data_IF_550737016805
#
_entry.id   IF_550737016805
#
_cell.length_a   1.000
_cell.length_b   1.000
_cell.length_c   1.000
_cell.angle_alpha   90.00
_cell.angle_beta   90.00
_cell.angle_gamma   90.00
#
_symmetry.space_group_name_H-M   'P 1'
#
loop_
_entity.id
_entity.type
_entity.pdbx_description
1 polymer ?
#
# COMPACT_ATOMS: atom_id res chain seq x y z
N UNK A 1 39.33 -29.24 -2.72
CA UNK A 1 39.02 -28.07 -2.34
C UNK A 1 39.37 -27.38 -4.22
N UNK A 2 38.45 -27.40 -4.96
CA UNK A 2 38.67 -27.20 -6.29
C UNK A 2 38.25 -25.25 -6.46
N UNK A 3 39.59 -24.58 -6.80
CA UNK A 3 39.13 -22.85 -7.16
C UNK A 3 38.03 -23.37 -7.74
N UNK A 4 36.94 -22.11 -7.92
CA UNK A 4 36.13 -21.64 -8.75
C UNK A 4 37.00 -21.11 -9.88
N UNK A 5 36.40 -21.02 -11.18
CA UNK A 5 37.03 -20.32 -12.43
C UNK A 5 36.31 -19.12 -12.55
N UNK A 6 37.55 -17.45 -11.98
CA UNK A 6 36.42 -16.51 -11.40
C UNK A 6 36.57 -15.86 -13.37
N UNK A 7 35.43 -14.78 -13.51
CA UNK A 7 35.40 -14.24 -14.89
C UNK A 7 34.58 -13.28 -14.72
N UNK A 8 35.27 -12.34 -15.79
CA UNK A 8 34.20 -10.65 -15.70
C UNK A 8 33.46 -10.56 -16.59
N UNK A 9 31.90 -10.51 -16.22
CA UNK A 9 30.84 -10.63 -17.17
C UNK A 9 31.05 -10.04 -18.97
N UNK A 10 32.75 -8.70 -18.87
CA UNK A 10 32.27 -7.93 -20.08
C UNK A 10 33.59 -8.81 -20.70
N UNK A 11 34.46 -9.49 -20.39
CA UNK A 11 35.84 -10.24 -21.09
C UNK A 11 34.98 -11.82 -20.92
N UNK A 12 34.47 -12.55 -21.54
CA UNK A 12 34.24 -13.53 -21.39
C UNK A 12 34.62 -14.54 -22.41
N UNK A 13 36.32 -15.34 -22.12
CA UNK A 13 36.43 -16.25 -23.33
C UNK A 13 35.77 -17.24 -23.88
N UNK A 14 35.79 -17.78 -25.08
CA UNK A 14 34.67 -18.40 -25.69
C UNK A 14 34.72 -20.21 -25.44
N UNK A 15 36.10 -20.53 -24.37
CA UNK A 15 36.18 -21.93 -24.28
C UNK A 15 35.57 -22.90 -23.39
N UNK A 16 34.64 -22.41 -23.30
CA UNK A 16 33.64 -22.78 -21.80
C UNK A 16 33.61 -24.38 -21.80
N UNK A 17 34.12 -25.01 -23.17
CA UNK A 17 33.54 -26.44 -23.29
C UNK A 17 34.59 -27.18 -22.71
N UNK A 18 35.92 -26.69 -22.20
CA UNK A 18 37.56 -26.91 -21.93
C UNK A 18 37.72 -26.74 -19.69
N UNK A 19 36.48 -26.37 -19.43
CA UNK A 19 36.49 -26.54 -17.82
C UNK A 19 35.73 -28.09 -17.43
N UNK A 20 36.47 -28.01 -16.71
CA UNK A 20 35.91 -29.28 -15.78
C UNK A 20 34.94 -29.19 -14.69
N UNK A 21 33.80 -29.85 -14.91
CA UNK A 21 32.67 -29.81 -14.21
C UNK A 21 32.49 -29.66 -12.66
N UNK A 22 33.46 -30.07 -12.00
CA UNK A 22 33.95 -30.02 -11.00
C UNK A 22 34.54 -28.66 -10.44
N UNK A 23 34.97 -27.78 -11.34
CA UNK A 23 35.13 -26.54 -10.52
C UNK A 23 33.81 -25.40 -11.24
N UNK A 24 33.48 -24.94 -9.63
CA UNK A 24 32.52 -23.99 -10.03
C UNK A 24 32.80 -22.49 -10.96
N UNK A 25 31.75 -22.11 -11.49
CA UNK A 25 32.23 -20.77 -12.57
C UNK A 25 31.09 -19.43 -11.26
N UNK A 26 32.21 -18.80 -11.56
CA UNK A 26 32.19 -17.38 -10.78
C UNK A 26 32.16 -16.03 -12.04
N UNK A 27 30.84 -15.67 -12.95
CA UNK A 27 31.01 -14.29 -13.09
C UNK A 27 31.07 -13.12 -12.55
N UNK A 28 31.62 -12.51 -12.52
CA UNK A 28 31.06 -11.09 -11.85
C UNK A 28 30.88 -9.71 -12.50
N UNK A 29 30.24 -8.99 -11.57
CA UNK A 29 29.91 -7.37 -12.22
C UNK A 29 28.70 -7.93 -13.79
N UNK A 30 28.18 -8.56 -14.02
CA UNK A 30 26.81 -8.57 -14.64
C UNK A 30 26.19 -7.12 -14.94
N UNK A 31 26.44 -6.22 -13.78
CA UNK A 31 25.46 -5.03 -14.05
C UNK A 31 25.71 -4.24 -14.70
N UNK A 32 27.06 -3.92 -15.40
CA UNK A 32 28.09 -3.14 -15.87
C UNK A 32 28.48 -3.63 -17.36
N UNK A 33 27.70 -3.59 -18.60
CA UNK A 33 27.66 -3.82 -19.76
C UNK A 33 28.25 -5.54 -19.92
N UNK A 34 27.47 -6.10 -19.44
CA UNK A 34 27.65 -7.45 -19.58
C UNK A 34 27.72 -8.23 -21.26
N UNK A 35 28.52 -8.92 -21.41
CA UNK A 35 28.31 -9.75 -22.56
C UNK A 35 27.26 -10.78 -22.79
N UNK A 36 25.91 -10.16 -23.42
CA UNK A 36 24.92 -11.47 -23.19
C UNK A 36 24.57 -12.39 -23.70
N UNK A 37 25.11 -12.78 -24.78
CA UNK A 37 25.34 -13.93 -25.62
C UNK A 37 26.41 -14.71 -24.91
N UNK A 38 27.23 -14.63 -24.68
CA UNK A 38 28.38 -15.58 -23.62
C UNK A 38 27.96 -16.24 -22.53
N UNK A 39 27.45 -15.06 -21.72
CA UNK A 39 26.87 -15.66 -20.27
C UNK A 39 25.81 -16.61 -20.40
N UNK A 40 25.04 -16.17 -21.65
CA UNK A 40 23.66 -17.11 -21.73
C UNK A 40 24.14 -18.19 -22.29
N UNK A 41 25.02 -18.81 -23.05
CA UNK A 41 25.95 -19.88 -24.25
C UNK A 41 26.40 -20.56 -22.19
N UNK A 42 26.74 -20.04 -21.92
CA UNK A 42 27.65 -20.73 -20.73
C UNK A 42 26.30 -21.15 -19.89
N UNK A 43 25.41 -20.12 -19.56
CA UNK A 43 24.35 -20.62 -18.94
C UNK A 43 23.86 -22.03 -19.25
N UNK A 44 23.62 -22.42 -20.52
CA UNK A 44 22.76 -23.49 -21.29
C UNK A 44 23.87 -24.86 -21.25
N UNK A 45 25.42 -24.59 -21.75
CA UNK A 45 25.73 -25.63 -22.04
C UNK A 45 26.65 -25.73 -20.83
N UNK A 46 26.78 -25.27 -19.95
CA UNK A 46 27.77 -25.56 -18.74
C UNK A 46 26.74 -26.33 -17.85
N UNK A 47 27.48 -27.61 -17.41
CA UNK A 47 27.13 -28.62 -16.30
C UNK A 47 27.32 -28.49 -14.81
N UNK A 48 28.32 -27.83 -14.67
CA UNK A 48 28.52 -27.31 -13.40
C UNK A 48 27.84 -26.54 -12.50
N UNK A 49 28.19 -25.52 -11.32
CA UNK A 49 27.45 -24.60 -10.50
C UNK A 49 28.39 -23.44 -11.18
N UNK A 50 26.96 -22.42 -11.68
CA UNK A 50 27.49 -20.97 -12.04
C UNK A 50 27.25 -20.27 -10.76
N UNK A 51 27.48 -19.23 -10.48
CA UNK A 51 27.26 -18.03 -9.52
C UNK A 51 27.62 -16.98 -10.46
N UNK A 52 26.24 -15.98 -10.23
CA UNK A 52 26.48 -14.77 -11.30
C UNK A 52 26.47 -13.76 -9.90
N UNK A 53 27.56 -12.76 -9.98
CA UNK A 53 27.42 -11.63 -8.84
C UNK A 53 26.87 -9.99 -9.82
N UNK A 54 26.68 -9.48 -8.82
CA UNK A 54 25.78 -7.77 -9.53
C UNK A 54 25.56 -6.94 -7.81
N UNK A 55 25.49 -5.55 -8.01
CA UNK A 55 25.59 -5.08 -7.01
C UNK A 55 23.91 -4.42 -6.91
N UNK A 56 23.29 -4.60 -7.58
CA UNK A 56 21.97 -4.20 -8.04
C UNK A 56 21.20 -5.32 -9.04
N UNK A 57 20.03 -5.00 -8.63
CA UNK A 57 18.79 -6.02 -9.51
C UNK A 57 18.49 -5.68 -11.21
N UNK A 58 18.10 -4.25 -10.95
CA UNK A 58 17.49 -3.29 -11.96
C UNK A 58 18.72 -3.30 -13.09
N UNK A 59 19.68 -3.46 -13.09
CA UNK A 59 20.99 -2.85 -14.33
C UNK A 59 21.07 -4.70 -15.12
N UNK A 60 20.78 -5.80 -14.25
CA UNK A 60 21.08 -6.71 -14.87
C UNK A 60 20.15 -7.23 -15.92
N UNK A 61 20.29 -7.54 -17.15
CA UNK A 61 19.69 -8.12 -18.30
C UNK A 61 18.47 -9.07 -17.85
N UNK A 62 17.38 -8.98 -18.27
CA UNK A 62 15.86 -9.52 -17.84
C UNK A 62 16.59 -11.22 -18.74
N UNK A 63 17.38 -11.19 -19.58
CA UNK A 63 17.35 -12.73 -20.26
C UNK A 63 18.15 -13.84 -19.32
N UNK A 64 18.82 -12.99 -18.64
CA UNK A 64 19.94 -13.30 -17.87
C UNK A 64 19.40 -13.89 -16.28
N UNK A 65 18.63 -12.94 -15.43
CA UNK A 65 17.71 -13.02 -14.51
C UNK A 65 16.45 -13.93 -14.62
N UNK A 66 15.91 -14.08 -15.97
CA UNK A 66 14.65 -15.70 -16.12
C UNK A 66 15.62 -16.99 -15.78
N UNK A 67 17.07 -17.03 -15.86
CA UNK A 67 17.53 -18.25 -16.39
C UNK A 67 18.26 -18.73 -14.69
N UNK A 68 18.13 -17.76 -13.59
CA UNK A 68 18.91 -17.51 -12.58
C UNK A 68 18.10 -17.75 -11.12
N UNK A 69 18.19 -18.54 -10.29
CA UNK A 69 17.64 -17.83 -8.80
C UNK A 69 18.50 -16.87 -7.88
N UNK A 70 17.54 -16.04 -7.97
CA UNK A 70 18.31 -15.11 -7.40
C UNK A 70 18.25 -14.99 -5.39
N UNK A 71 19.18 -14.54 -5.34
CA UNK A 71 20.01 -15.04 -3.62
C UNK A 71 20.51 -13.26 -3.54
N UNK A 72 19.80 -12.49 -2.78
CA UNK A 72 19.81 -11.54 -2.28
C UNK A 72 21.33 -11.38 -0.63
N UNK A 73 22.45 -11.16 -1.03
CA UNK A 73 23.12 -10.81 -0.39
C UNK A 73 22.56 -9.91 0.80
N UNK A 74 23.21 -10.32 1.98
CA UNK A 74 22.75 -9.58 3.22
C UNK A 74 21.22 -9.59 3.91
N UNK A 75 20.65 -10.84 3.38
CA UNK A 75 19.53 -11.13 4.02
C UNK A 75 19.45 -11.93 5.43
N UNK A 76 20.87 -12.34 5.38
CA UNK A 76 20.81 -13.30 6.61
C UNK A 76 21.85 -12.05 7.32
N UNK A 77 21.25 -11.67 8.76
CA UNK A 77 21.98 -10.82 9.79
C UNK A 77 23.42 -12.22 10.29
N UNK A 78 24.49 -11.88 10.03
CA UNK A 78 25.36 -12.64 10.35
C UNK A 78 25.72 -12.33 11.83
N UNK A 79 25.65 -10.96 11.66
CA UNK A 79 25.91 -10.34 13.08
C UNK A 79 25.03 -10.88 14.21
N UNK A 80 23.67 -10.58 13.98
CA UNK A 80 22.62 -11.00 14.49
C UNK A 80 22.65 -12.54 15.30
N UNK A 81 23.01 -13.26 14.31
CA UNK A 81 23.05 -14.72 14.63
C UNK A 81 24.33 -14.96 15.66
N UNK A 82 25.60 -14.12 15.40
CA UNK A 82 26.59 -14.35 16.73
C UNK A 82 26.07 -13.56 17.65
N UNK A 83 25.48 -12.66 17.84
CA UNK A 83 24.99 -12.08 19.22
C UNK A 83 23.67 -13.18 19.86
N UNK A 84 22.64 -13.63 19.37
CA UNK A 84 21.88 -14.50 19.61
C UNK A 84 22.66 -15.73 20.35
N UNK A 85 23.77 -16.17 19.31
CA UNK A 85 24.47 -17.42 20.20
C UNK A 85 25.50 -16.84 21.37
N UNK A 86 25.53 -15.51 21.52
CA UNK A 86 26.49 -15.39 22.57
C UNK A 86 25.73 -14.64 23.77
N UNK A 87 24.41 -14.00 23.28
CA UNK A 87 23.37 -13.57 24.47
C UNK A 87 21.93 -13.75 24.52
N UNK A 88 21.93 -15.50 24.23
CA UNK A 88 20.63 -16.15 23.90
C UNK A 88 19.30 -14.82 24.50
N UNK A 89 19.39 -14.93 25.49
CA UNK A 89 18.06 -14.23 26.33
C UNK A 89 18.48 -12.53 25.94
N UNK A 90 19.14 -12.15 25.35
CA UNK A 90 19.13 -10.76 25.00
C UNK A 90 17.94 -9.96 24.29
N UNK A 91 17.57 -9.02 24.33
CA UNK A 91 16.03 -8.33 23.49
C UNK A 91 16.73 -7.61 22.11
N UNK A 92 15.88 -7.83 21.13
CA UNK A 92 16.29 -7.24 19.91
C UNK A 92 16.01 -5.66 20.31
N UNK A 93 17.13 -4.78 19.70
CA UNK A 93 17.05 -3.17 19.73
C UNK A 93 15.71 -2.50 19.70
N UNK A 94 15.47 -1.92 20.44
CA UNK A 94 14.29 -1.04 20.17
C UNK A 94 14.24 0.02 19.03
N UNK A 95 13.38 0.06 17.48
CA UNK A 95 14.25 1.12 17.04
C UNK A 95 12.96 1.99 16.81
N UNK A 96 13.23 2.86 17.48
CA UNK A 96 12.40 4.54 17.56
C UNK A 96 11.44 4.94 15.66
N UNK A 97 12.57 4.54 14.78
CA UNK A 97 12.38 5.15 13.85
C UNK A 97 10.89 4.11 13.32
N UNK A 98 9.39 5.05 12.80
CA UNK A 98 8.23 4.28 12.41
C UNK A 98 7.92 5.25 11.44
N UNK A 99 7.05 4.21 10.42
CA UNK A 99 6.28 5.11 9.53
C UNK A 99 4.62 5.70 10.39
N UNK A 100 4.68 6.34 9.88
CA UNK A 100 3.07 7.15 10.64
C UNK A 100 2.02 6.02 10.71
N UNK A 101 1.62 4.95 9.11
CA UNK A 101 0.79 4.05 9.80
C UNK A 101 1.04 3.30 10.96
N UNK A 102 2.45 2.65 11.75
CA UNK A 102 2.89 1.77 12.74
C UNK A 102 2.97 3.07 13.95
N UNK A 103 3.31 4.33 13.99
CA UNK A 103 3.05 5.34 14.92
C UNK A 103 1.70 5.02 14.80
N UNK A 104 0.54 5.53 14.22
CA UNK A 104 -0.68 5.34 14.69
C UNK A 104 -1.04 3.94 15.48
N UNK A 105 -0.60 3.11 14.67
CA UNK A 105 -1.08 1.93 15.26
C UNK A 105 -0.26 1.16 16.25
N UNK A 106 0.73 1.67 16.99
CA UNK A 106 1.19 1.73 18.33
C UNK A 106 0.95 2.94 19.26
N UNK A 107 0.39 3.66 18.69
CA UNK A 107 -0.15 4.88 19.65
C UNK A 107 -1.63 4.51 20.09
N UNK A 108 -2.33 4.11 18.89
CA UNK A 108 -3.63 3.25 20.16
C UNK A 108 -3.49 1.85 20.40
N UNK A 109 -2.44 1.01 20.66
CA UNK A 109 -2.55 -0.49 21.35
C UNK A 109 -1.89 -0.28 22.39
N UNK A 110 -0.66 0.59 21.96
CA UNK A 110 0.66 0.38 23.49
C UNK A 110 -0.14 1.22 24.50
N UNK A 111 0.21 0.72 25.95
CA UNK A 111 -0.56 1.83 26.81
C UNK A 111 0.65 2.33 27.66
N UNK A 112 2.14 2.15 27.33
CA UNK A 112 3.09 3.10 28.09
C UNK A 112 3.02 4.50 27.35
N UNK A 113 2.60 5.48 27.83
CA UNK A 113 2.45 6.88 27.17
C UNK A 113 3.75 7.48 26.99
N UNK A 114 4.98 7.27 28.16
CA UNK A 114 5.60 8.04 28.05
C UNK A 114 6.70 7.40 26.35
N UNK A 115 6.66 6.18 26.60
CA UNK A 115 7.31 5.59 25.18
C UNK A 115 6.06 6.40 24.05
N UNK A 116 5.42 6.20 23.93
CA UNK A 116 4.52 6.65 22.43
C UNK A 116 4.83 8.41 23.02
N UNK A 117 5.27 9.12 23.84
CA UNK A 117 5.58 10.62 23.58
C UNK A 117 7.12 10.38 22.91
N UNK A 118 7.77 9.71 23.75
CA UNK A 118 9.37 9.45 22.83
C UNK A 118 9.38 9.12 21.45
N UNK A 119 8.40 8.21 21.09
CA UNK A 119 8.24 8.18 19.45
C UNK A 119 7.62 9.30 18.96
N UNK A 120 6.79 10.06 19.04
CA UNK A 120 5.94 11.02 18.30
C UNK A 120 7.08 12.08 18.48
N UNK A 121 7.90 12.19 19.54
CA UNK A 121 9.00 13.39 19.12
C UNK A 121 10.32 13.34 18.43
N UNK A 122 10.49 11.55 18.49
CA UNK A 122 11.90 11.36 17.66
C UNK A 122 11.11 11.48 15.81
N UNK A 123 9.70 10.86 15.79
CA UNK A 123 9.06 10.81 14.11
C UNK A 123 8.97 11.81 13.95
N UNK A 124 8.44 12.69 14.97
CA UNK A 124 7.76 14.43 14.48
C UNK A 124 6.52 14.06 13.27
N UNK A 125 5.86 13.05 13.26
CA UNK A 125 4.72 13.16 12.54
C UNK A 125 3.88 14.45 12.05
N UNK A 126 3.63 15.11 10.61
CA UNK A 126 2.85 16.36 10.37
C UNK A 126 1.21 16.20 11.10
N UNK A 127 1.16 17.53 12.41
CA UNK A 127 0.07 17.35 12.56
C UNK A 127 -1.12 17.20 12.35
N UNK A 128 -1.57 17.56 11.65
CA UNK A 128 -2.51 17.46 10.29
C UNK A 128 -2.88 15.55 9.85
N UNK A 129 -1.93 15.13 9.29
CA UNK A 129 -2.06 13.38 9.22
C UNK A 129 -1.90 12.54 10.23
N UNK A 130 -1.26 12.66 11.17
CA UNK A 130 -1.46 11.96 12.51
C UNK A 130 -3.09 12.32 13.07
N UNK A 131 -3.54 13.18 13.26
CA UNK A 131 -4.57 13.27 13.59
C UNK A 131 -5.88 13.12 12.57
N UNK A 132 -5.55 13.23 11.47
CA UNK A 132 -6.68 13.04 10.50
C UNK A 132 -6.55 11.34 10.63
N UNK A 133 -5.53 10.54 10.80
CA UNK A 133 -5.43 9.48 10.91
C UNK A 133 -5.78 9.07 12.64
N UNK A 134 -6.00 9.52 13.45
CA UNK A 134 -6.41 8.92 15.27
C UNK A 134 -8.00 9.63 15.03
N UNK A 135 -8.51 10.50 14.40
CA UNK A 135 -9.79 10.90 14.31
C UNK A 135 -10.96 9.97 13.66
N UNK A 136 -10.52 8.75 12.42
CA UNK A 136 -11.13 7.56 12.43
C UNK A 136 -11.23 6.55 13.28
N UNK A 137 -10.63 6.68 14.40
CA UNK A 137 -9.45 5.38 14.97
C UNK A 137 -10.29 6.07 16.99
N UNK A 138 -10.73 7.03 17.11
CA UNK A 138 -10.80 7.09 18.33
C UNK A 138 -11.89 8.22 18.67
N UNK A 139 -12.47 8.19 19.47
CA UNK A 139 -13.85 9.76 19.90
C UNK A 139 -13.15 10.57 19.73
N UNK A 140 -14.13 11.79 18.68
CA UNK A 140 -13.27 13.17 18.78
C UNK A 140 -13.73 13.66 19.87
N UNK A 141 -14.16 13.72 20.57
CA UNK A 141 -14.06 14.05 22.32
C UNK A 141 -12.31 14.32 22.90
N UNK A 142 -11.54 13.01 22.54
CA UNK A 142 -10.30 12.83 22.73
C UNK A 142 -9.69 14.35 22.43
N UNK A 143 -9.59 14.46 21.16
CA UNK A 143 -8.80 14.99 20.41
C UNK A 143 -8.77 17.02 20.12
N UNK A 144 -10.30 16.64 20.75
CA UNK A 144 -10.74 18.29 20.46
C UNK A 144 -9.64 18.77 21.16
N UNK A 145 -9.55 18.66 22.36
CA UNK A 145 -8.61 19.71 23.03
C UNK A 145 -7.40 20.34 22.32
N UNK A 146 -6.40 19.05 21.38
CA UNK A 146 -5.09 19.03 21.23
C UNK A 146 -5.49 19.29 19.47
N UNK A 147 -6.70 19.39 18.65
CA UNK A 147 -6.46 19.90 17.26
C UNK A 147 -7.43 21.56 18.17
N UNK A 148 -8.11 21.66 18.27
CA UNK A 148 -8.68 23.17 18.22
C UNK A 148 -8.07 24.00 19.34
N UNK A 149 -7.30 23.80 20.31
CA UNK A 149 -6.23 24.55 21.13
C UNK A 149 -5.11 24.64 21.16
N UNK A 150 -4.30 23.27 21.00
CA UNK A 150 -2.95 23.37 21.78
C UNK A 150 -2.26 23.22 20.28
N UNK A 151 -2.31 22.30 19.37
CA UNK A 151 -2.17 22.46 17.98
C UNK A 151 -1.40 23.71 17.20
N UNK A 152 -2.81 24.59 17.36
CA UNK A 152 -2.29 26.32 16.81
C UNK A 152 -1.82 26.97 17.79
N UNK A 153 -1.83 26.84 19.35
CA UNK A 153 -1.38 28.30 19.91
C UNK A 153 0.22 27.75 21.12
N UNK A 154 0.84 26.35 20.30
CA UNK A 154 1.40 25.89 21.37
C UNK A 154 2.94 25.38 20.58
N UNK A 155 3.86 25.28 20.86
CA UNK A 155 4.93 24.29 20.49
C UNK A 155 4.64 22.99 20.15
N UNK A 156 5.52 22.57 18.61
CA UNK A 156 4.85 21.56 17.97
C UNK A 156 5.29 20.05 19.55
N UNK A 157 6.53 20.54 19.88
CA UNK A 157 6.69 19.73 21.62
C UNK A 157 5.71 19.45 21.79
N UNK A 158 5.12 20.53 22.70
CA UNK A 158 4.06 20.63 23.38
C UNK A 158 2.75 19.54 22.92
N UNK A 159 2.61 19.73 22.09
CA UNK A 159 1.87 19.00 21.15
C UNK A 159 1.33 17.61 20.93
N UNK A 160 3.04 17.30 20.89
CA UNK A 160 3.47 15.66 21.03
C UNK A 160 2.95 15.49 22.32
N UNK A 161 3.54 15.62 23.37
CA UNK A 161 3.63 15.35 24.64
C UNK A 161 2.11 15.55 24.82
N UNK A 162 0.85 16.55 24.53
CA UNK A 162 -0.60 16.47 24.79
C UNK A 162 -0.73 15.28 23.93
N UNK A 163 -0.44 15.35 22.91
CA UNK A 163 -1.42 14.38 22.07
C UNK A 163 -1.49 12.65 22.95
N UNK A 164 0.04 12.47 22.83
CA UNK A 164 0.87 11.12 23.92
C UNK A 164 -0.26 10.77 25.24
N UNK A 165 -0.92 11.56 25.78
CA UNK A 165 -1.72 11.72 26.95
C UNK A 165 -2.78 11.76 26.65
N UNK A 166 -3.54 11.89 24.93
CA UNK A 166 -5.00 11.61 24.94
C UNK A 166 -5.91 10.91 24.36
N UNK A 167 -4.81 9.44 24.19
CA UNK A 167 -5.49 8.39 24.88
C UNK A 167 -4.52 7.28 25.76
N UNK A 168 -5.37 6.10 26.26
CA UNK A 168 -4.84 5.52 27.03
C UNK A 168 -4.22 4.09 26.63
N UNK A 169 -4.90 4.11 25.60
CA UNK A 169 -4.45 2.58 24.47
C UNK A 169 -5.10 1.77 24.95
N UNK A 170 -5.12 0.41 24.69
CA UNK A 170 -5.77 -0.94 24.64
C UNK A 170 -6.86 -0.52 23.39
N UNK A 171 -6.36 -0.19 21.96
CA UNK A 171 -7.89 -0.50 21.02
C UNK A 171 -7.04 -1.57 20.28
N UNK A 172 -8.10 -2.39 20.77
CA UNK A 172 -8.27 -3.78 20.25
C UNK A 172 -8.88 -3.83 18.67
N UNK A 173 -8.03 -3.83 17.84
CA UNK A 173 -8.57 -3.82 16.35
C UNK A 173 -7.76 -3.60 14.95
N UNK A 174 -8.34 -3.48 13.85
CA UNK A 174 -7.90 -2.95 12.94
C UNK A 174 -7.51 -1.57 12.61
N UNK A 175 -6.26 -0.90 12.47
CA UNK A 175 -6.45 0.50 12.02
C UNK A 175 -7.38 1.23 10.74
N UNK A 176 -7.96 1.64 11.01
CA UNK A 176 -9.07 2.17 9.78
C UNK A 176 -8.48 3.52 8.91
N UNK A 177 -7.83 3.59 8.02
CA UNK A 177 -7.07 4.42 6.89
C UNK A 177 -8.57 5.71 6.59
N UNK A 178 -7.85 6.73 6.80
CA UNK A 178 -8.46 7.56 6.78
C UNK A 178 -8.93 7.87 5.05
N UNK A 179 -10.18 7.77 4.92
CA UNK A 179 -10.52 7.57 3.38
C UNK A 179 -10.79 9.24 2.76
N UNK A 180 -10.02 9.46 1.79
CA UNK A 180 -9.79 10.49 1.33
C UNK A 180 -11.07 11.09 0.70
N UNK A 181 -11.90 12.27 0.46
CA UNK A 181 -13.16 12.21 -0.09
C UNK A 181 -14.34 12.09 0.52
N UNK A 182 -14.53 11.34 1.87
CA UNK A 182 -15.45 11.00 2.76
C UNK A 182 -16.11 12.33 3.00
N UNK A 183 -16.13 13.66 2.40
CA UNK A 183 -17.06 14.37 2.75
C UNK A 183 -18.19 14.35 1.80
N UNK A 184 -19.45 14.95 2.06
CA UNK A 184 -20.74 14.30 1.71
C UNK A 184 -20.49 15.13 0.43
N UNK A 185 -21.16 14.33 -0.58
CA UNK A 185 -21.71 14.45 -2.22
C UNK A 185 -22.56 15.46 -2.37
N UNK A 186 -23.21 16.22 -0.99
CA UNK A 186 -24.21 17.06 -1.39
C UNK A 186 -23.77 18.36 -1.72
N UNK A 187 -22.63 19.11 -2.02
CA UNK A 187 -22.36 20.32 -2.58
C UNK A 187 -21.52 19.88 -3.51
N UNK A 188 -21.50 19.01 -4.31
CA UNK A 188 -21.32 18.59 -5.13
C UNK A 188 -22.62 18.22 -6.27
N UNK A 189 -23.26 17.41 -5.75
CA UNK A 189 -25.27 17.31 -6.00
C UNK A 189 -25.63 18.80 -6.38
N UNK A 190 -25.54 20.14 -5.08
CA UNK A 190 -26.26 20.82 -5.12
C UNK A 190 -25.38 21.43 -6.37
N UNK A 191 -24.33 21.48 -6.80
CA UNK A 191 -23.90 21.88 -8.16
C UNK A 191 -24.22 21.92 -9.44
N UNK A 192 -24.41 20.22 -9.32
CA UNK A 192 -25.08 19.62 -10.77
C UNK A 192 -26.47 19.44 -10.79
N UNK A 193 -27.15 20.32 -9.88
CA UNK A 193 -28.51 20.49 -9.64
C UNK A 193 -28.47 22.55 -10.36
N UNK A 194 -27.92 22.98 -10.85
CA UNK A 194 -27.70 24.61 -10.48
C UNK A 194 -27.61 25.18 -9.23
N UNK A 195 -27.72 24.63 -8.14
CA UNK A 195 -27.97 25.54 -6.80
C UNK A 195 -26.71 25.65 -6.50
N UNK A 196 -25.81 26.98 -6.31
CA UNK A 196 -24.63 27.41 -5.28
C UNK A 196 -24.76 26.89 -3.98
N UNK A 197 -25.98 27.12 -3.40
CA UNK A 197 -25.90 27.07 -2.14
C UNK A 197 -26.61 25.45 -1.78
N UNK A 198 -26.18 24.35 -0.55
CA UNK A 198 -26.84 23.52 -0.38
C UNK A 198 -27.92 23.37 0.49
N UNK A 199 -28.24 24.22 1.34
CA UNK A 199 -29.04 24.45 1.91
C UNK A 199 -30.41 24.93 1.41
N UNK A 200 -30.10 26.17 0.38
CA UNK A 200 -31.27 25.77 -0.32
C UNK A 200 -31.56 25.08 -1.32
N UNK A 201 -30.71 24.11 -1.71
CA UNK A 201 -31.32 22.86 -2.02
C UNK A 201 -32.10 21.64 -1.11
N UNK A 202 -31.88 22.05 -0.62
CA UNK A 202 -33.11 21.07 0.79
C UNK A 202 -34.40 21.77 0.85
N UNK A 203 -34.88 22.86 0.54
CA UNK A 203 -36.10 24.36 0.70
C UNK A 203 -36.85 23.31 -0.97
N UNK A 204 -35.72 24.05 -1.67
CA UNK A 204 -36.00 23.61 -3.42
C UNK A 204 -37.06 22.05 -3.44
N UNK A 205 -35.98 20.92 -2.56
CA UNK A 205 -36.73 19.63 -2.38
C UNK A 205 -37.75 19.40 -2.08
N UNK A 206 -38.63 20.37 -1.40
CA UNK A 206 -39.77 20.53 -0.86
C UNK A 206 -41.15 20.31 -1.38
N UNK A 207 -40.27 20.93 -2.70
CA UNK A 207 -41.23 21.41 -3.86
C UNK A 207 -41.70 20.41 -5.02
N UNK A 208 -42.83 19.39 -5.45
CA UNK A 208 -42.76 18.65 -5.97
C UNK A 208 -41.96 18.71 -7.47
N UNK A 209 -42.58 19.68 -7.94
CA UNK A 209 -42.38 20.08 -9.40
C UNK A 209 -40.79 20.04 -9.67
N UNK A 210 -39.73 20.71 -8.70
CA UNK A 210 -38.65 20.79 -8.67
C UNK A 210 -38.25 19.04 -8.21
N UNK A 211 -39.04 18.53 -7.32
CA UNK A 211 -38.59 17.11 -7.36
C UNK A 211 -38.47 16.22 -7.87
N UNK A 212 -39.25 16.41 -9.31
CA UNK A 212 -39.52 15.82 -10.26
C UNK A 212 -38.41 15.74 -11.17
N UNK A 213 -37.92 17.29 -11.44
CA UNK A 213 -37.02 17.62 -12.59
C UNK A 213 -35.82 17.31 -11.44
N UNK A 214 -35.29 17.19 -10.70
CA UNK A 214 -34.17 16.49 -10.14
C UNK A 214 -34.09 15.32 -10.01
N UNK A 215 -34.96 14.56 -9.98
CA UNK A 215 -35.24 13.34 -10.27
C UNK A 215 -34.82 12.89 -12.00
N UNK A 216 -34.99 13.80 -12.80
CA UNK A 216 -34.57 13.21 -13.95
C UNK A 216 -33.16 13.26 -14.15
N UNK A 217 -32.50 14.17 -13.59
CA UNK A 217 -31.06 14.48 -13.61
C UNK A 217 -30.26 13.83 -12.91
N UNK A 218 -30.61 13.66 -11.77
CA UNK A 218 -29.98 12.52 -11.02
C UNK A 218 -29.91 11.07 -11.06
N UNK A 219 -28.90 10.22 -10.65
CA UNK A 219 -28.49 8.84 -10.80
C UNK A 219 -29.59 8.30 -9.21
N UNK A 220 -29.95 7.00 -9.62
CA UNK A 220 -30.48 6.62 -8.42
C UNK A 220 -29.75 6.72 -7.02
N UNK A 221 -28.26 6.87 -7.02
CA UNK A 221 -28.06 6.78 -5.72
C UNK A 221 -27.63 7.73 -5.60
N UNK A 222 -27.67 8.90 -6.35
CA UNK A 222 -28.24 10.42 -5.61
C UNK A 222 -29.10 10.28 -5.31
N UNK A 223 -29.95 9.84 -5.97
CA UNK A 223 -31.75 10.70 -5.18
C UNK A 223 -31.71 9.73 -4.09
N UNK A 224 -31.51 8.66 -3.57
CA UNK A 224 -31.32 7.83 -2.23
C UNK A 224 -30.50 9.22 -1.33
N UNK A 225 -29.17 9.68 -1.42
CA UNK A 225 -29.21 10.41 -1.23
C UNK A 225 -29.07 11.91 -0.58
N UNK A 226 -30.44 12.12 -1.51
CA UNK A 226 -31.25 13.33 -1.30
C UNK A 226 -32.43 13.01 -0.66
N UNK A 227 -33.08 12.12 -0.33
CA UNK A 227 -34.16 11.32 0.20
C UNK A 227 -35.51 12.05 -0.48
N UNK A 228 -35.30 11.87 -2.01
CA UNK A 228 -36.04 12.40 -2.72
C UNK A 228 -36.74 10.99 -3.52
N UNK A 229 -36.61 9.63 -3.02
CA UNK A 229 -37.09 8.83 -3.27
C UNK A 229 -36.54 8.07 -4.64
N UNK A 230 -36.83 7.04 -5.52
CA UNK A 230 -36.20 6.17 -6.59
C UNK A 230 -36.77 7.02 -7.85
N UNK A 231 -35.87 6.65 -8.54
CA UNK A 231 -36.62 7.01 -10.25
C UNK A 231 -37.44 5.77 -10.64
N UNK A 232 -38.75 5.87 -10.71
CA UNK A 232 -39.80 4.79 -11.23
C UNK A 232 -38.72 4.37 -12.39
N UNK A 233 -38.98 2.77 -12.31
CA UNK A 233 -38.22 1.94 -13.58
C UNK A 233 -39.38 2.27 -14.41
N UNK A 234 -38.54 2.29 -16.03
CA UNK A 234 -39.60 1.87 -17.35
C UNK A 234 -40.06 0.61 -16.97
N UNK A 235 -41.05 0.56 -17.25
CA UNK A 235 -42.03 -0.61 -17.91
C UNK A 235 -41.01 -0.99 -18.89
N UNK A 236 -40.66 -2.24 -19.26
CA UNK A 236 -40.12 -2.59 -20.50
C UNK A 236 -41.04 -2.76 -21.28
N UNK A 237 -41.55 -1.99 -22.37
CA UNK A 237 -42.25 -1.82 -23.53
C UNK A 237 -41.93 -3.11 -24.52
N UNK A 238 -40.58 -3.14 -24.76
CA UNK A 238 -39.98 -3.92 -25.60
C UNK A 238 -40.71 -5.16 -25.86
N UNK A 239 -40.82 -5.68 -27.39
CA UNK A 239 -41.45 -7.21 -26.94
C UNK A 239 -40.72 -8.27 -26.43
N UNK A 240 -40.43 -8.95 -25.77
CA UNK A 240 -40.03 -10.00 -25.39
C UNK A 240 -39.81 -11.10 -26.67
N UNK A 241 -39.16 -11.22 -27.14
CA UNK A 241 -38.24 -12.06 -28.35
C UNK A 241 -38.19 -13.21 -27.22
N UNK A 242 -39.74 -13.95 -27.16
CA UNK A 242 -38.91 -15.32 -26.46
C UNK A 242 -38.15 -16.28 -27.25
N UNK A 243 -36.90 -16.44 -27.17
CA UNK A 243 -35.93 -17.50 -27.82
C UNK A 243 -35.87 -18.59 -27.98
N UNK A 244 -37.03 -19.33 -27.27
CA UNK A 244 -37.01 -20.95 -27.04
C UNK A 244 -38.47 -20.73 -26.52
N UNK A 245 -39.41 -21.20 -27.32
CA UNK A 245 -40.90 -21.73 -26.71
C UNK A 245 -41.02 -23.21 -26.67
N UNK A 246 -39.78 -24.24 -27.12
CA UNK A 246 -40.04 -25.72 -26.62
C UNK A 246 -38.98 -26.03 -26.44
N UNK A 247 -38.85 -27.38 -25.43
CA UNK A 247 -38.04 -28.18 -24.66
C UNK A 247 -36.67 -28.44 -25.78
N UNK A 248 -37.14 -28.89 -27.22
CA UNK A 248 -36.59 -29.33 -28.32
C UNK A 248 -35.50 -28.39 -28.81
N UNK A 249 -35.33 -26.91 -28.31
CA UNK A 249 -34.31 -26.12 -28.91
C UNK A 249 -33.06 -26.05 -28.55
N UNK A 250 -33.01 -26.99 -27.30
CA UNK A 250 -31.19 -27.10 -26.81
C UNK A 250 -30.82 -28.17 -27.24
N UNK A 251 -31.01 -28.54 -28.35
CA UNK A 251 -30.46 -30.25 -28.78
C UNK A 251 -29.63 -29.89 -30.29
N UNK A 252 -29.92 -28.44 -30.88
CA UNK A 252 -30.14 -28.42 -32.17
C UNK A 252 -28.49 -26.98 -32.54
N UNK A 253 -27.57 -27.03 -31.34
CA UNK A 253 -27.02 -26.07 -31.42
C UNK A 253 -25.03 -26.47 -31.00
#
# INVERSE_FOLDING_TARGET
>A
MNDPIVMYANDIDFDVGSFPIERGIIIEDVHYKPDKEAILDILRRYRGQIVLTSIDQKSVPKNIIAMCKIKRAGSNNFLRNQVETMAPHSEPPFSYERDTYSLCYEYLKESNRDLIKDLLLFNKPADTQILSWLAENMHPNRLIFVDGVVKRRWSQRYFYEMLAYSHQGNMAGRLNMPRRRQYSKIPFLSRKLGVKNPVILNQLLKDPEFKEWAKKKLTHAECRLLKIGEKRKRKKTDPINVQQKFLGDYFEA
#
